data_IF_628386358999
#
_entry.id   IF_628386358999
#
_cell.length_a   1.000
_cell.length_b   1.000
_cell.length_c   1.000
_cell.angle_alpha   90.00
_cell.angle_beta   90.00
_cell.angle_gamma   90.00
#
_symmetry.space_group_name_H-M   'P 1'
#
loop_
_entity.id
_entity.type
_entity.pdbx_description
1 polymer ?
#
# COMPACT_ATOMS: atom_id res chain seq x y z
N UNK A 1 13.14 -0.36 -7.45
CA UNK A 1 11.79 -0.65 -7.01
C UNK A 1 11.10 -0.13 -5.70
N UNK A 2 10.46 1.18 -5.70
CA UNK A 2 9.60 1.63 -4.36
C UNK A 2 9.21 0.34 -3.99
N UNK A 3 9.76 0.21 -2.40
CA UNK A 3 9.28 -1.07 -1.76
C UNK A 3 7.54 -1.29 -1.22
N UNK A 4 7.06 -0.01 -1.63
CA UNK A 4 5.53 0.53 -1.32
C UNK A 4 4.92 -0.45 -3.21
N UNK A 5 5.68 0.20 -3.83
CA UNK A 5 5.11 -0.72 -5.42
C UNK A 5 5.20 -2.09 -5.53
N UNK A 6 6.11 -3.14 -4.98
CA UNK A 6 6.56 -4.26 -4.19
C UNK A 6 5.23 -4.83 -3.79
N UNK A 7 4.93 -4.12 -2.76
CA UNK A 7 3.64 -4.50 -1.37
C UNK A 7 2.20 -4.08 -2.15
N UNK A 8 2.01 -3.25 -2.98
CA UNK A 8 0.43 -3.32 -3.92
C UNK A 8 1.04 -4.24 -4.83
N UNK A 9 1.56 -4.47 -5.65
CA UNK A 9 2.00 -5.25 -6.85
C UNK A 9 1.62 -6.77 -6.23
N UNK A 10 2.10 -7.00 -5.09
CA UNK A 10 1.83 -8.57 -4.19
C UNK A 10 -0.05 -8.29 -4.33
N UNK A 11 -0.16 -7.51 -3.17
CA UNK A 11 -1.27 -7.38 -3.13
C UNK A 11 -2.55 -7.75 -4.20
N UNK A 12 -1.91 -7.38 -5.32
CA UNK A 12 -2.87 -7.06 -6.77
C UNK A 12 -2.80 -8.58 -7.26
N UNK A 13 -1.47 -8.97 -7.19
CA UNK A 13 -1.46 -10.37 -7.62
C UNK A 13 -2.47 -11.80 -7.10
N UNK A 14 -2.69 -11.19 -5.94
CA UNK A 14 -2.93 -12.04 -4.85
C UNK A 14 -4.79 -12.29 -4.76
N UNK A 15 -5.18 -11.09 -5.17
CA UNK A 15 -6.46 -10.70 -5.30
C UNK A 15 -7.17 -11.68 -7.22
N UNK A 16 -6.14 -11.24 -7.89
CA UNK A 16 -6.68 -11.95 -9.23
C UNK A 16 -6.45 -13.54 -9.10
N UNK A 17 -5.49 -13.95 -8.07
CA UNK A 17 -5.75 -15.28 -8.09
C UNK A 17 -7.38 -15.60 -7.12
N UNK A 18 -7.08 -14.57 -6.62
CA UNK A 18 -8.84 -15.40 -5.61
C UNK A 18 -9.96 -14.91 -6.43
N UNK A 19 -9.77 -13.80 -6.99
CA UNK A 19 -10.89 -13.93 -8.18
C UNK A 19 -11.05 -14.98 -8.98
N UNK A 20 -9.97 -15.15 -9.75
CA UNK A 20 -9.86 -16.72 -10.58
C UNK A 20 -10.46 -18.09 -9.98
N UNK A 21 -9.87 -18.22 -8.59
CA UNK A 21 -10.16 -19.00 -7.62
C UNK A 21 -11.95 -19.37 -7.88
N UNK A 22 -12.74 -17.84 -7.45
CA UNK A 22 -13.82 -17.46 -6.72
C UNK A 22 -14.53 -17.97 -8.39
N UNK A 23 -14.08 -18.00 -9.37
CA UNK A 23 -14.85 -17.51 -10.87
C UNK A 23 -15.16 -19.16 -11.26
N UNK A 24 -13.76 -19.85 -10.86
CA UNK A 24 -13.73 -21.54 -11.03
C UNK A 24 -14.59 -22.08 -9.92
N UNK A 25 -14.53 -21.68 -9.05
CA UNK A 25 -15.54 -22.65 -8.05
C UNK A 25 -17.04 -22.11 -8.23
N UNK A 26 -17.17 -20.63 -8.84
CA UNK A 26 -18.88 -20.57 -9.28
C UNK A 26 -19.17 -21.79 -10.58
N UNK A 27 -18.09 -21.54 -11.43
CA UNK A 27 -17.94 -23.07 -12.53
C UNK A 27 -18.93 -24.16 -12.29
N UNK A 28 -17.54 -24.70 -11.14
CA UNK A 28 -17.54 -26.10 -10.94
C UNK A 28 -18.96 -26.17 -9.79
N UNK A 29 -19.65 -25.34 -8.92
CA UNK A 29 -20.26 -25.48 -7.97
C UNK A 29 -19.52 -25.93 -6.76
N UNK A 30 -18.52 -25.72 -6.66
CA UNK A 30 -17.84 -26.26 -5.53
C UNK A 30 -17.53 -25.28 -4.27
N UNK A 31 -18.43 -25.38 -3.14
CA UNK A 31 -18.16 -24.06 -2.16
C UNK A 31 -16.82 -23.84 -1.60
N UNK A 32 -15.98 -24.97 -1.31
CA UNK A 32 -14.49 -25.06 -1.05
C UNK A 32 -13.75 -24.33 -1.56
N UNK A 33 -13.99 -24.15 -2.96
CA UNK A 33 -13.19 -23.02 -4.30
C UNK A 33 -14.13 -21.95 -3.77
N UNK A 34 -15.16 -21.70 -3.48
CA UNK A 34 -15.72 -20.47 -3.12
C UNK A 34 -15.28 -19.64 -1.85
N UNK A 35 -14.78 -20.75 -0.60
CA UNK A 35 -14.55 -20.51 0.62
C UNK A 35 -13.08 -19.91 0.23
N UNK A 36 -12.00 -20.74 -0.52
CA UNK A 36 -10.99 -20.35 -1.01
C UNK A 36 -11.10 -19.18 -1.16
N UNK A 37 -11.43 -18.58 -2.02
CA UNK A 37 -11.26 -17.48 -3.02
C UNK A 37 -11.66 -16.53 -2.65
N UNK A 38 -12.31 -16.28 -0.96
CA UNK A 38 -12.61 -15.25 0.09
C UNK A 38 -11.49 -15.12 1.11
N UNK A 39 -10.96 -16.81 1.18
CA UNK A 39 -9.50 -16.30 1.75
C UNK A 39 -8.20 -15.35 1.46
N UNK A 40 -8.35 -15.81 -0.20
CA UNK A 40 -7.41 -15.16 -0.80
C UNK A 40 -7.85 -13.92 -0.99
N UNK A 41 -9.21 -13.30 -0.94
CA UNK A 41 -9.42 -11.99 -0.81
C UNK A 41 -9.37 -10.91 0.56
N UNK A 42 -8.84 -11.76 1.64
CA UNK A 42 -9.04 -11.66 2.92
C UNK A 42 -7.76 -11.02 3.13
N UNK A 43 -6.64 -11.97 2.54
CA UNK A 43 -5.23 -11.79 2.53
C UNK A 43 -4.63 -10.65 1.93
N UNK A 44 -5.28 -10.47 0.36
CA UNK A 44 -4.97 -8.86 -0.32
C UNK A 44 -5.42 -8.09 0.33
N UNK A 45 -6.52 -8.57 1.33
CA UNK A 45 -6.91 -6.78 1.52
C UNK A 45 -5.76 -6.47 2.95
N UNK A 46 -4.99 -7.76 3.68
CA UNK A 46 -4.00 -7.24 4.69
C UNK A 46 -2.94 -6.93 4.17
N UNK A 47 -2.76 -7.48 3.21
CA UNK A 47 -1.32 -6.91 2.70
C UNK A 47 -1.52 -5.44 2.03
N UNK A 48 -2.24 -5.38 1.32
CA UNK A 48 -2.95 -3.95 0.59
C UNK A 48 -2.94 -2.50 2.39
N UNK A 49 -3.63 -3.13 3.01
CA UNK A 49 -3.48 -2.25 4.18
C UNK A 49 -1.94 -2.06 4.85
N UNK A 50 -1.50 -3.31 4.60
CA UNK A 50 0.15 -2.91 5.29
C UNK A 50 1.01 -2.17 4.36
N UNK A 51 1.08 -2.15 2.83
CA UNK A 51 1.60 -1.51 1.98
C UNK A 51 1.28 -0.64 2.46
N UNK A 52 -0.16 0.17 2.52
CA UNK A 52 -0.78 1.85 2.54
C UNK A 52 0.09 2.24 4.22
N UNK A 53 -0.07 1.51 4.99
CA UNK A 53 1.23 2.18 6.34
C UNK A 53 2.19 2.15 6.56
N UNK A 54 2.74 1.13 5.22
CA UNK A 54 4.28 2.12 5.25
C UNK A 54 4.61 3.16 4.38
N UNK A 55 3.42 3.71 3.43
CA UNK A 55 3.55 4.60 2.93
C UNK A 55 2.81 5.99 3.40
N UNK A 56 2.26 5.31 4.29
CA UNK A 56 2.16 6.48 5.30
C UNK A 56 2.98 7.37 6.19
N UNK A 57 4.15 6.05 6.90
CA UNK A 57 5.20 6.63 7.77
C UNK A 57 6.54 6.89 6.60
N UNK A 58 6.14 6.79 5.56
CA UNK A 58 7.11 7.42 4.62
C UNK A 58 6.70 9.25 4.25
N UNK A 59 5.19 9.43 4.15
CA UNK A 59 4.63 10.75 3.76
C UNK A 59 5.34 11.25 5.31
N UNK A 60 4.92 10.75 6.77
CA UNK A 60 5.25 11.90 7.58
C UNK A 60 7.16 11.90 7.88
N UNK A 61 7.76 11.14 7.18
CA UNK A 61 8.89 11.17 7.14
C UNK A 61 9.38 12.65 6.41
N UNK A 62 8.83 11.97 5.30
CA UNK A 62 9.45 13.57 4.08
C UNK A 62 8.83 14.86 4.48
N UNK A 63 7.18 14.76 4.89
CA UNK A 63 6.71 16.19 5.48
C UNK A 63 7.56 16.77 6.83
N UNK A 64 8.07 15.76 7.55
CA UNK A 64 8.97 16.20 8.46
C UNK A 64 10.30 17.05 7.85
N UNK A 65 10.77 16.52 6.91
CA UNK A 65 12.02 16.84 6.22
C UNK A 65 11.88 18.09 5.84
N UNK A 66 10.90 18.10 5.20
CA UNK A 66 10.18 19.27 4.26
C UNK A 66 10.00 20.55 5.12
N UNK A 67 9.44 20.41 6.14
CA UNK A 67 9.58 21.08 7.60
C UNK A 67 10.49 21.92 7.82
N UNK A 68 11.39 20.94 8.11
CA UNK A 68 12.62 21.13 8.70
C UNK A 68 13.69 21.80 7.52
N UNK A 69 13.40 21.36 6.37
CA UNK A 69 13.87 22.53 5.00
C UNK A 69 13.39 23.47 4.70
N UNK A 70 11.99 24.14 5.25
CA UNK A 70 11.52 25.42 5.08
C UNK A 70 11.69 26.29 6.37
N UNK A 71 12.11 25.87 7.48
CA UNK A 71 12.45 26.17 8.69
C UNK A 71 14.20 26.93 8.27
N UNK A 72 15.01 26.15 7.75
CA UNK A 72 16.05 26.62 7.05
C UNK A 72 16.04 27.67 6.48
N UNK A 73 15.19 27.43 5.39
CA UNK A 73 15.34 28.67 4.02
C UNK A 73 15.02 29.82 4.56
N UNK A 74 13.59 30.25 5.53
CA UNK A 74 13.27 30.96 6.30
C UNK A 74 14.27 31.67 7.41
N UNK A 75 14.98 30.87 7.81
CA UNK A 75 16.06 31.24 8.42
C UNK A 75 17.15 32.23 8.00
N UNK A 76 17.28 31.32 6.85
CA UNK A 76 18.49 31.86 5.64
C UNK A 76 17.79 33.45 5.47
N UNK A 77 16.83 33.60 4.88
CA UNK A 77 16.08 34.91 4.52
C UNK A 77 16.49 35.69 5.25
N UNK A 78 16.04 34.98 6.72
CA UNK A 78 15.66 36.40 8.35
C UNK A 78 17.35 36.95 8.33
N UNK A 79 18.57 36.05 7.99
CA UNK A 79 19.56 36.44 8.52
C UNK A 79 20.68 37.30 6.96
N UNK A 80 19.60 37.18 5.79
CA UNK A 80 19.90 37.62 4.52
C UNK A 80 19.44 38.83 4.41
N UNK A 81 18.68 39.65 5.10
CA UNK A 81 17.62 40.69 5.37
C UNK A 81 18.49 41.33 6.62
N UNK A 82 19.30 41.29 7.52
CA UNK A 82 20.26 42.47 8.17
C UNK A 82 21.36 42.86 7.69
#
# INVERSE_FOLDING_TARGET
>A
MSKIRTFFLIGLLVLLIGVVVGVVGMVMADTNLLASSQFFLIISMIIMLWGYVITLDNIDKNVARNVELMKSLLDTMDKGQK
#
